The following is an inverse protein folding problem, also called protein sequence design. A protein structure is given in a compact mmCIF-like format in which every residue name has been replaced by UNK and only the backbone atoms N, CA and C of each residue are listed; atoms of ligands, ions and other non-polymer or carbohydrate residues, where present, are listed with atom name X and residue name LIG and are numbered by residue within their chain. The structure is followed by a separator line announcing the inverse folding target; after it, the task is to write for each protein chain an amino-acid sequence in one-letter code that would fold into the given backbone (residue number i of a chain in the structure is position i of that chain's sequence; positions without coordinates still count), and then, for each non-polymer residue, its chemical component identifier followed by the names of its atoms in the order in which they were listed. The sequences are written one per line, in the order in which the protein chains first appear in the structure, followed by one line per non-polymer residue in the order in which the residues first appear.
data_IF_042155482021
#
_entry.id   IF_042155482021
#
_cell.length_a   1.000
_cell.length_b   1.000
_cell.length_c   1.000
_cell.angle_alpha   90.00
_cell.angle_beta   90.00
_cell.angle_gamma   90.00
#
_symmetry.space_group_name_H-M   'P 1'
#
loop_
_entity.id
_entity.type
_entity.pdbx_description
1 polymer ?
#
# COMPACT_ATOMS: atom_id res chain seq x y z
N UNK A 1 -59.72 -17.15 12.70
CA UNK A 1 -59.08 -18.27 12.68
C UNK A 1 -57.70 -18.72 12.22
N UNK A 2 -57.32 -17.27 11.31
CA UNK A 2 -55.72 -18.08 10.51
C UNK A 2 -54.79 -17.25 11.69
N UNK A 3 -54.91 -16.60 12.33
CA UNK A 3 -54.42 -15.31 13.35
C UNK A 3 -53.41 -16.60 14.57
N UNK A 4 -54.49 -17.16 14.82
CA UNK A 4 -54.55 -18.61 15.97
C UNK A 4 -53.54 -19.32 15.75
N UNK A 5 -53.46 -20.10 14.58
CA UNK A 5 -52.66 -21.27 14.04
C UNK A 5 -50.95 -20.64 13.76
N UNK A 6 -51.19 -19.19 13.40
CA UNK A 6 -49.85 -18.36 12.80
C UNK A 6 -49.05 -18.14 14.32
N UNK A 7 -49.71 -18.11 15.19
CA UNK A 7 -49.45 -17.69 16.86
C UNK A 7 -49.05 -19.13 17.64
N UNK A 8 -49.30 -20.27 16.94
CA UNK A 8 -48.91 -21.16 17.71
C UNK A 8 -48.12 -22.05 16.62
N UNK A 9 -47.57 -21.53 15.32
CA UNK A 9 -46.27 -22.09 14.58
C UNK A 9 -45.16 -21.52 15.15
N UNK A 10 -45.64 -20.26 15.79
CA UNK A 10 -44.39 -19.04 16.10
C UNK A 10 -44.08 -19.82 17.73
N UNK A 11 -44.78 -20.31 17.91
CA UNK A 11 -44.76 -21.10 19.30
C UNK A 11 -43.92 -22.23 19.19
N UNK A 12 -44.04 -22.90 18.63
CA UNK A 12 -42.98 -24.18 18.14
C UNK A 12 -41.59 -24.02 18.29
N UNK A 13 -41.34 -24.67 18.98
CA UNK A 13 -39.48 -24.91 19.55
C UNK A 13 -39.12 -25.26 18.90
N UNK A 14 -39.27 -25.89 18.01
CA UNK A 14 -38.77 -26.22 16.24
C UNK A 14 -38.14 -25.15 15.82
N UNK A 15 -39.39 -24.29 15.74
CA UNK A 15 -39.56 -23.07 14.34
C UNK A 15 -38.71 -21.74 15.03
N UNK A 16 -38.45 -21.92 16.16
CA UNK A 16 -37.36 -20.70 17.08
C UNK A 16 -36.13 -20.87 16.77
N UNK A 17 -36.13 -22.63 17.15
CA UNK A 17 -34.30 -22.71 16.42
C UNK A 17 -34.24 -23.02 14.73
N UNK A 18 -34.75 -22.66 14.42
CA UNK A 18 -34.31 -22.79 12.97
C UNK A 18 -34.23 -21.37 13.22
N UNK A 19 -35.17 -20.35 13.24
CA UNK A 19 -35.06 -18.84 13.33
C UNK A 19 -33.82 -18.20 13.64
N UNK A 20 -33.05 -19.10 15.01
CA UNK A 20 -32.12 -18.71 15.45
C UNK A 20 -30.55 -19.50 14.89
N UNK A 21 -30.53 -20.49 14.07
CA UNK A 21 -30.27 -21.27 13.37
C UNK A 21 -29.84 -20.01 11.75
N UNK A 22 -30.68 -19.84 11.51
CA UNK A 22 -30.70 -18.70 10.41
C UNK A 22 -29.95 -17.57 10.78
N UNK A 23 -30.12 -17.01 11.83
CA UNK A 23 -29.82 -15.79 12.38
C UNK A 23 -28.36 -15.79 12.02
N UNK A 24 -27.56 -16.78 12.89
CA UNK A 24 -25.97 -17.40 12.98
C UNK A 24 -25.48 -17.39 11.68
N UNK A 25 -26.42 -18.31 10.85
CA UNK A 25 -25.37 -18.54 9.29
C UNK A 25 -25.82 -17.10 8.63
N UNK A 26 -26.70 -16.69 8.58
CA UNK A 26 -27.23 -14.97 8.00
C UNK A 26 -25.29 -14.30 8.48
N UNK A 27 -25.25 -14.44 9.83
CA UNK A 27 -23.80 -13.68 10.61
C UNK A 27 -22.59 -14.24 10.02
N UNK A 28 -22.58 -15.78 9.81
CA UNK A 28 -21.44 -16.40 9.60
C UNK A 28 -21.34 -15.98 7.62
N UNK A 29 -22.28 -15.55 6.91
CA UNK A 29 -22.03 -15.68 5.30
C UNK A 29 -21.88 -14.22 5.51
N UNK A 30 -22.39 -13.02 6.26
CA UNK A 30 -21.81 -11.92 6.37
C UNK A 30 -19.91 -11.47 6.69
N UNK A 31 -20.21 -12.35 7.73
CA UNK A 31 -18.45 -12.00 8.18
C UNK A 31 -17.56 -12.80 6.55
N UNK A 32 -17.85 -13.92 5.57
CA UNK A 32 -17.42 -14.10 4.96
C UNK A 32 -17.02 -13.87 3.95
N UNK A 33 -18.45 -12.91 3.26
CA UNK A 33 -18.40 -11.90 2.29
C UNK A 33 -17.76 -10.90 2.74
N UNK A 34 -17.85 -10.05 3.70
CA UNK A 34 -16.78 -9.26 4.37
C UNK A 34 -15.41 -9.64 4.41
N UNK A 35 -15.05 -10.42 4.64
CA UNK A 35 -13.55 -10.93 4.46
C UNK A 35 -12.67 -11.35 3.15
N UNK A 36 -13.78 -12.12 1.82
CA UNK A 36 -13.56 -11.40 0.80
C UNK A 36 -13.55 -10.57 0.31
N UNK A 37 -14.47 -9.28 0.35
CA UNK A 37 -14.37 -7.61 -0.02
C UNK A 37 -12.98 -7.57 0.50
N UNK A 38 -12.97 -7.50 1.78
CA UNK A 38 -11.54 -6.91 2.29
C UNK A 38 -10.25 -7.43 1.55
N UNK A 39 -10.33 -8.84 1.09
CA UNK A 39 -9.32 -9.27 0.28
C UNK A 39 -9.32 -8.61 -0.99
N UNK A 40 -10.20 -8.55 -1.75
CA UNK A 40 -10.06 -8.47 -3.33
C UNK A 40 -9.86 -6.84 -3.06
N UNK A 41 -10.55 -5.88 -2.18
CA UNK A 41 -10.14 -4.44 -2.19
C UNK A 41 -8.14 -4.36 -1.90
N UNK A 42 -7.79 -5.34 -0.86
CA UNK A 42 -6.39 -4.60 -0.28
C UNK A 42 -5.83 -5.83 -1.81
N UNK A 43 -6.04 -6.74 -2.14
CA UNK A 43 -4.90 -7.22 -4.05
C UNK A 43 -5.24 -5.92 -4.74
N UNK A 44 -6.09 -5.31 -5.05
CA UNK A 44 -6.22 -4.15 -6.15
C UNK A 44 -4.91 -3.09 -5.39
N UNK A 45 -5.55 -2.44 -3.96
CA UNK A 45 -4.41 -1.51 -3.61
C UNK A 45 -3.06 -2.09 -3.52
N UNK A 46 -2.25 -3.32 -3.64
CA UNK A 46 -1.41 -3.70 -3.42
C UNK A 46 -0.52 -3.40 -4.90
N UNK A 47 -1.86 -4.19 -5.93
CA UNK A 47 -0.96 -4.00 -7.31
C UNK A 47 -0.83 -2.62 -8.02
N UNK A 48 -2.07 -1.25 -7.48
CA UNK A 48 -1.89 -0.24 -7.57
C UNK A 48 -0.26 0.38 -7.00
N UNK A 49 -0.38 0.14 -5.67
CA UNK A 49 1.11 0.54 -4.76
C UNK A 49 2.11 0.20 -5.91
N UNK A 50 2.27 -1.39 -5.66
CA UNK A 50 3.13 -1.63 -6.41
C UNK A 50 3.63 -1.00 -7.94
N UNK A 51 2.86 -0.54 -8.76
CA UNK A 51 3.00 -0.06 -9.70
C UNK A 51 3.72 1.36 -9.62
N UNK A 52 2.83 1.61 -8.72
CA UNK A 52 2.89 3.41 -8.44
C UNK A 52 4.72 3.28 -7.86
N UNK A 53 5.14 2.44 -6.99
CA UNK A 53 6.37 1.82 -6.43
C UNK A 53 7.37 2.05 -7.63
N UNK A 54 7.40 0.84 -9.24
CA UNK A 54 7.59 0.79 -10.29
C UNK A 54 7.96 2.22 -10.53
N UNK A 55 6.87 2.79 -11.08
CA UNK A 55 7.36 4.26 -11.89
C UNK A 55 8.04 4.98 -10.92
N UNK A 56 7.63 4.74 -9.93
CA UNK A 56 8.83 6.12 -8.91
C UNK A 56 10.32 5.70 -9.31
N UNK A 57 10.47 4.20 -8.91
CA UNK A 57 11.75 3.80 -8.71
C UNK A 57 12.65 3.85 -10.38
N UNK A 58 11.72 3.73 -11.13
CA UNK A 58 12.12 3.61 -12.83
C UNK A 58 12.73 5.31 -13.25
N UNK A 59 11.77 5.72 -12.62
CA UNK A 59 11.69 7.82 -12.99
C UNK A 59 13.38 7.61 -12.55
N UNK A 60 13.43 7.80 -11.06
CA UNK A 60 14.41 7.79 -10.22
C UNK A 60 15.91 7.41 -10.79
N UNK A 61 15.86 6.01 -11.48
CA UNK A 61 16.73 5.32 -11.51
C UNK A 61 17.18 6.32 -13.61
N UNK A 62 16.12 5.85 -14.42
CA UNK A 62 16.36 7.19 -15.57
C UNK A 62 17.13 8.57 -15.55
N UNK A 63 16.68 9.39 -13.99
CA UNK A 63 17.46 10.30 -13.81
C UNK A 63 18.84 10.68 -13.52
N UNK A 64 18.79 9.46 -12.55
CA UNK A 64 20.48 9.21 -12.36
C UNK A 64 21.51 8.57 -13.46
N UNK A 65 20.32 8.01 -14.74
CA UNK A 65 21.58 7.64 -15.39
C UNK A 65 22.15 8.90 -16.68
N UNK A 66 21.05 9.20 -16.76
CA UNK A 66 20.97 10.90 -17.68
C UNK A 66 21.85 11.80 -16.33
N UNK A 67 21.81 11.80 -15.27
CA UNK A 67 22.91 12.33 -14.85
C UNK A 67 24.34 12.40 -14.90
N UNK A 68 24.47 10.58 -14.89
CA UNK A 68 25.65 10.00 -15.06
C UNK A 68 26.79 10.15 -16.29
N UNK A 69 25.49 10.19 -17.48
CA UNK A 69 25.66 10.73 -18.76
C UNK A 69 26.37 12.16 -19.24
N UNK A 70 25.29 13.18 -18.57
CA UNK A 70 26.01 14.69 -18.44
C UNK A 70 27.51 15.05 -17.62
N UNK A 71 27.50 13.70 -16.60
CA UNK A 71 29.03 14.01 -15.95
C UNK A 71 29.98 13.23 -16.60
N UNK A 72 30.02 12.65 -17.53
CA UNK A 72 30.93 11.88 -18.27
C UNK A 72 31.01 12.38 -19.37
N UNK A 73 29.95 13.12 -20.10
CA UNK A 73 30.18 14.19 -21.38
C UNK A 73 31.09 15.49 -20.70
N UNK A 74 30.72 15.88 -19.31
CA UNK A 74 31.13 17.14 -18.92
C UNK A 74 32.58 16.58 -18.73
N UNK A 75 33.03 15.84 -18.71
CA UNK A 75 34.30 15.37 -17.62
C UNK A 75 35.16 14.38 -19.47
N UNK A 76 34.84 14.39 -20.01
CA UNK A 76 35.69 14.31 -21.57
C UNK A 76 35.62 15.27 -22.18
N UNK A 77 35.19 16.79 -22.26
CA UNK A 77 35.63 18.04 -22.74
C UNK A 77 37.12 18.28 -21.87
N UNK A 78 38.19 18.87 -22.60
CA UNK A 78 39.24 19.21 -22.04
C UNK A 78 39.28 20.38 -21.56
N UNK A 79 38.80 20.40 -20.29
CA UNK A 79 38.44 21.52 -19.23
C UNK A 79 39.40 22.09 -18.55
N UNK A 80 40.54 21.40 -18.82
CA UNK A 80 41.88 21.65 -17.91
C UNK A 80 43.05 22.67 -18.92
N UNK A 81 42.93 22.84 -20.12
CA UNK A 81 42.97 23.91 -20.97
C UNK A 81 42.61 25.26 -21.15
N UNK A 82 41.18 25.44 -20.58
CA UNK A 82 39.94 26.36 -20.13
C UNK A 82 40.37 27.64 -19.36
N UNK A 83 39.94 28.47 -19.28
CA UNK A 83 39.82 29.32 -18.16
C UNK A 83 39.40 29.18 -16.46
N UNK A 84 39.48 29.91 -15.76
CA UNK A 84 39.69 28.93 -14.28
C UNK A 84 38.26 28.91 -14.16
N UNK A 85 37.41 30.27 -14.48
CA UNK A 85 35.89 30.19 -14.38
C UNK A 85 35.53 29.09 -14.94
N UNK A 86 35.64 28.25 -16.34
CA UNK A 86 35.10 27.13 -16.86
C UNK A 86 35.54 25.81 -16.32
N UNK A 87 36.51 25.62 -15.73
CA UNK A 87 36.96 24.35 -14.52
C UNK A 87 36.15 24.57 -13.87
N UNK A 88 36.08 25.22 -12.56
CA UNK A 88 35.04 25.40 -11.57
C UNK A 88 33.68 25.31 -11.97
N UNK A 89 33.13 26.15 -13.04
CA UNK A 89 31.73 25.42 -13.75
C UNK A 89 31.50 24.21 -13.62
N UNK A 90 32.38 23.38 -14.69
CA UNK A 90 32.30 21.57 -14.91
C UNK A 90 32.23 20.77 -13.84
N UNK A 91 33.27 21.91 -12.69
CA UNK A 91 33.27 21.11 -11.63
C UNK A 91 31.66 20.33 -10.71
N UNK A 92 31.23 21.94 -10.44
CA UNK A 92 30.19 22.35 -9.75
C UNK A 92 28.88 20.99 -10.67
N UNK A 93 28.71 21.17 -12.23
CA UNK A 93 27.87 20.11 -12.80
C UNK A 93 28.08 18.91 -12.73
N UNK A 94 29.64 18.35 -12.42
CA UNK A 94 29.90 17.05 -12.09
C UNK A 94 29.49 16.52 -10.31
N UNK A 95 29.78 17.43 -9.74
CA UNK A 95 29.15 17.56 -8.23
C UNK A 95 27.97 17.49 -8.15
N UNK A 96 26.97 18.16 -8.78
CA UNK A 96 25.89 18.55 -8.88
C UNK A 96 25.09 17.27 -9.54
N UNK A 97 25.46 16.63 -10.49
CA UNK A 97 25.23 15.44 -11.35
C UNK A 97 24.96 14.19 -10.27
N UNK A 98 26.47 13.93 -10.04
CA UNK A 98 26.46 13.07 -8.59
C UNK A 98 25.63 13.13 -7.29
N UNK A 99 24.56 14.18 -7.28
CA UNK A 99 23.51 14.11 -5.60
C UNK A 99 22.46 13.43 -6.56
N UNK A 100 22.19 12.38 -5.82
CA UNK A 100 20.65 11.70 -5.84
C UNK A 100 19.70 12.32 -5.88
N UNK A 101 18.87 12.53 -6.82
CA UNK A 101 17.21 13.72 -6.72
C UNK A 101 16.44 12.81 -5.49
N UNK A 102 16.80 13.57 -4.41
CA UNK A 102 15.55 12.59 -3.36
C UNK A 102 14.74 13.23 -2.91
N UNK A 103 14.04 12.36 -4.05
CA UNK A 103 12.16 13.47 -3.49
C UNK A 103 11.66 13.38 -2.13
N UNK A 104 12.20 14.28 -1.32
CA UNK A 104 11.94 14.64 -0.25
C UNK A 104 10.73 15.57 0.09
N UNK A 105 9.83 15.22 0.27
CA UNK A 105 8.58 16.46 0.57
C UNK A 105 8.45 16.39 2.17
N UNK A 106 8.17 17.88 2.50
CA UNK A 106 8.40 18.33 4.42
C UNK A 106 7.43 17.39 4.94
N UNK A 107 6.52 16.93 4.40
CA UNK A 107 5.34 16.35 5.49
C UNK A 107 6.07 14.81 5.47
N UNK A 108 6.39 14.28 4.06
CA UNK A 108 6.11 13.02 3.79
C UNK A 108 7.84 12.48 3.81
N UNK A 109 7.85 11.39 4.44
CA UNK A 109 9.42 10.53 4.68
C UNK A 109 10.34 10.47 2.69
N UNK A 110 11.16 10.61 2.91
CA UNK A 110 12.05 10.09 1.71
C UNK A 110 11.56 8.85 1.09
N UNK A 111 10.54 9.06 -0.04
CA UNK A 111 9.57 8.53 -1.03
C UNK A 111 11.04 7.21 -1.48
N UNK A 112 11.07 6.35 -0.42
CA UNK A 112 12.27 4.71 -0.40
C UNK A 112 11.69 3.99 -0.33
N UNK A 113 12.02 2.70 -0.77
CA UNK A 113 11.78 1.19 -0.72
C UNK A 113 11.34 1.36 1.51
N UNK A 114 12.19 1.56 2.30
CA UNK A 114 12.25 1.70 3.40
C UNK A 114 10.68 1.78 3.92
N UNK A 115 10.35 3.44 3.59
CA UNK A 115 8.94 4.11 4.02
C UNK A 115 7.66 3.13 3.62
N UNK A 116 8.27 2.25 2.29
CA UNK A 116 6.74 1.55 1.88
C UNK A 116 6.80 0.49 2.49
N UNK A 117 7.97 -0.10 3.06
CA UNK A 117 7.90 -1.57 3.66
C UNK A 117 7.46 -0.77 5.07
N UNK A 118 7.61 0.11 5.56
CA UNK A 118 6.78 0.81 7.06
C UNK A 118 5.68 0.20 6.56
N UNK A 119 4.78 1.53 5.82
CA UNK A 119 3.14 1.31 5.14
C UNK A 119 2.63 -0.22 5.33
N UNK A 120 3.18 -1.13 4.63
CA UNK A 120 2.97 -2.19 4.70
C UNK A 120 2.68 -3.34 5.84
N UNK A 121 4.15 -2.92 6.75
CA UNK A 121 3.73 -3.83 7.87
C UNK A 121 2.85 -2.76 8.81
N UNK A 122 3.02 -1.76 9.02
CA UNK A 122 1.72 -1.14 9.14
C UNK A 122 -0.09 -1.83 8.96
N UNK A 123 -0.18 -1.85 8.06
CA UNK A 123 -1.22 -2.60 7.81
C UNK A 123 -1.35 -3.56 8.07
N UNK A 124 -0.69 -4.50 7.96
CA UNK A 124 -0.54 -5.85 8.01
C UNK A 124 -0.74 -6.21 9.50
N UNK A 125 0.03 -5.22 10.40
CA UNK A 125 -0.22 -5.68 12.05
C UNK A 125 -1.75 -4.54 12.48
N UNK A 126 -2.47 -3.56 11.47
CA UNK A 126 -3.92 -3.53 11.26
C UNK A 126 -4.92 -4.79 11.37
N UNK A 127 -4.37 -5.22 10.21
CA UNK A 127 -5.37 -6.72 9.47
C UNK A 127 -5.32 -7.15 10.81
N UNK A 128 -4.12 -8.08 10.64
CA UNK A 128 -4.28 -8.47 12.30
C UNK A 128 -4.88 -8.84 13.19
N UNK A 129 -4.42 -7.52 13.90
CA UNK A 129 -5.85 -6.92 15.10
C UNK A 129 -6.81 -7.27 14.63
N UNK A 130 -7.29 -6.67 13.65
CA UNK A 130 -8.74 -7.11 13.36
C UNK A 130 -9.31 -8.28 13.08
N UNK A 131 -8.40 -9.02 12.62
CA UNK A 131 -8.34 -10.53 12.52
C UNK A 131 -8.72 -11.15 13.72
N UNK A 132 -7.78 -11.33 15.06
CA UNK A 132 -7.62 -11.86 16.10
C UNK A 132 -8.84 -10.88 16.68
N UNK A 133 -9.28 -9.85 16.91
CA UNK A 133 -10.60 -9.56 17.09
C UNK A 133 -11.84 -10.23 17.04
N UNK A 134 -11.90 -10.28 15.86
CA UNK A 134 -13.33 -11.22 15.06
C UNK A 134 -12.87 -12.70 15.15
N UNK A 135 -11.77 -13.42 15.73
CA UNK A 135 -11.79 -14.49 16.12
C UNK A 135 -12.25 -14.68 18.17
N UNK A 136 -11.61 -13.65 18.94
CA UNK A 136 -12.24 -13.75 20.31
C UNK A 136 -13.93 -13.08 20.32
N UNK A 137 -14.74 -12.97 19.36
CA UNK A 137 -15.87 -12.81 19.20
C UNK A 137 -16.12 -14.07 18.88
N UNK A 138 -15.95 -15.50 18.05
CA UNK A 138 -16.54 -16.34 18.17
C UNK A 138 -16.44 -17.50 19.48
N UNK A 139 -15.65 -17.17 20.21
CA UNK A 139 -15.01 -18.22 21.30
C UNK A 139 -16.42 -18.03 22.61
N UNK A 140 -16.81 -16.63 22.66
CA UNK A 140 -17.94 -15.87 23.83
C UNK A 140 -19.29 -16.17 23.28
#
# INVERSE_FOLDING_TARGET
MLQNNLRQLCNNPVEKRCDLLRHYVKHHIAVLDLSHQIAVALNELMLVHAVLMALILTVNGFQILRSVEVAESAYSIPWYDESLEFQNMVLFIILRAHKPLVLRSASISELSFPSFTKVMSSTYSYLTLLYNMILETEEL
#
